data_IF_677967452678
#
_entry.id   IF_677967452678
#
_cell.length_a   1.000
_cell.length_b   1.000
_cell.length_c   1.000
_cell.angle_alpha   90.00
_cell.angle_beta   90.00
_cell.angle_gamma   90.00
#
_symmetry.space_group_name_H-M   'P 1'
#
loop_
_entity.id
_entity.type
_entity.pdbx_description
1 polymer ?
#
# COMPACT_ATOMS: atom_id res chain seq x y z
N UNK A 1 -3.96 -18.55 -1.43
CA UNK A 1 -4.93 -17.14 -1.56
C UNK A 1 -3.36 -16.13 -1.92
N UNK A 2 -4.22 -15.85 -3.24
CA UNK A 2 -3.46 -14.88 -4.01
C UNK A 2 -3.77 -13.79 -4.12
N UNK A 3 -3.24 -12.31 -3.94
CA UNK A 3 -3.55 -11.04 -3.93
C UNK A 3 -3.71 -10.64 -5.23
N UNK A 4 -4.77 -10.35 -5.52
CA UNK A 4 -4.81 -10.05 -7.06
C UNK A 4 -4.72 -8.72 -7.41
N UNK A 5 -4.72 -7.64 -6.34
CA UNK A 5 -4.79 -6.49 -6.56
C UNK A 5 -4.15 -5.57 -5.06
N UNK A 6 -3.61 -4.34 -4.65
CA UNK A 6 -3.52 -4.19 -3.80
C UNK A 6 -3.66 -2.42 -4.45
N UNK A 7 -4.44 -1.36 -3.63
CA UNK A 7 -5.04 -0.20 -3.68
C UNK A 7 -4.35 0.59 -2.38
N UNK A 8 -3.50 1.68 -2.93
CA UNK A 8 -3.74 2.57 -1.54
C UNK A 8 -5.24 3.38 -1.44
N UNK A 9 -5.69 3.78 -0.08
CA UNK A 9 -6.86 4.31 -0.09
C UNK A 9 -6.74 5.31 1.29
N UNK A 10 -6.84 6.31 0.99
CA UNK A 10 -6.88 7.30 2.43
C UNK A 10 -8.64 6.98 2.99
N UNK A 11 -8.49 7.29 4.37
CA UNK A 11 -9.70 7.22 5.02
C UNK A 11 -10.23 8.21 5.47
N UNK A 12 -11.38 8.28 5.84
CA UNK A 12 -12.15 9.82 6.33
C UNK A 12 -11.03 10.86 7.98
N UNK A 13 -10.22 10.27 8.25
CA UNK A 13 -8.80 10.88 9.18
C UNK A 13 -7.59 11.38 8.39
N UNK A 14 -7.61 10.90 6.72
CA UNK A 14 -6.14 11.21 6.16
C UNK A 14 -5.10 10.25 6.07
N UNK A 15 -5.70 9.21 7.49
CA UNK A 15 -4.82 7.44 7.33
C UNK A 15 -4.22 7.31 5.81
N UNK A 16 -3.56 6.58 5.68
CA UNK A 16 -3.05 5.57 4.33
C UNK A 16 -3.30 4.85 4.82
N UNK A 17 -3.94 3.90 3.85
CA UNK A 17 -4.25 2.14 4.20
C UNK A 17 -3.88 1.70 2.95
N UNK A 18 -3.67 0.32 3.02
CA UNK A 18 -3.84 -0.78 2.03
C UNK A 18 -5.24 -1.68 2.12
N UNK A 19 -5.81 -1.56 0.91
CA UNK A 19 -7.26 -2.49 0.11
C UNK A 19 -6.68 -3.54 -0.71
N UNK A 20 -6.50 -4.47 0.17
CA UNK A 20 -6.22 -5.86 -0.94
C UNK A 20 -7.63 -6.24 -1.49
N UNK A 21 -7.31 -6.91 -2.48
CA UNK A 21 -8.31 -7.20 -2.91
C UNK A 21 -8.09 -9.21 -3.78
N UNK A 22 -8.70 -10.17 -2.63
CA UNK A 22 -8.18 -11.09 -2.55
C UNK A 22 -8.48 -12.14 -4.26
N UNK A 23 -7.95 -12.85 -4.82
CA UNK A 23 -8.51 -13.73 -5.73
C UNK A 23 -8.35 -15.03 -5.00
N UNK A 24 -10.03 -15.96 -4.87
CA UNK A 24 -10.37 -16.81 -4.62
C UNK A 24 -11.74 -17.40 -5.42
N UNK A 25 -11.72 -18.53 -5.37
CA UNK A 25 -13.14 -18.93 -6.18
C UNK A 25 -14.38 -18.43 -6.04
N UNK A 26 -14.83 -18.03 -4.88
CA UNK A 26 -16.00 -17.32 -4.52
C UNK A 26 -16.28 -15.67 -4.32
N UNK A 27 -15.33 -15.02 -4.87
CA UNK A 27 -15.45 -13.97 -5.51
C UNK A 27 -16.23 -13.06 -4.87
N UNK A 28 -16.33 -12.82 -3.18
CA UNK A 28 -17.86 -11.93 -3.19
C UNK A 28 -16.88 -11.97 -1.31
N UNK A 29 -16.00 -12.11 -0.97
CA UNK A 29 -15.14 -11.75 0.33
C UNK A 29 -14.72 -10.36 -0.25
N UNK A 30 -15.28 -9.22 0.76
CA UNK A 30 -15.31 -8.02 0.80
C UNK A 30 -13.43 -7.43 0.84
N UNK A 31 -13.08 -6.53 0.44
CA UNK A 31 -11.85 -6.45 0.32
C UNK A 31 -11.25 -5.71 1.97
N UNK A 32 -10.25 -6.23 2.05
CA UNK A 32 -9.76 -5.57 3.32
C UNK A 32 -8.94 -4.59 3.57
N UNK A 33 -9.30 -4.00 4.41
CA UNK A 33 -8.38 -2.15 4.62
C UNK A 33 -7.51 -2.80 5.93
N UNK A 34 -6.32 -2.41 5.41
CA UNK A 34 -4.92 -2.22 6.78
C UNK A 34 -4.19 -0.93 6.49
N UNK A 35 -4.34 -0.40 7.81
CA UNK A 35 -3.39 0.48 8.25
C UNK A 35 -2.22 0.79 7.66
N UNK A 36 -1.72 1.14 6.56
CA UNK A 36 -0.40 1.66 6.30
C UNK A 36 0.55 2.53 6.85
N UNK A 37 -0.18 3.80 7.48
CA UNK A 37 0.51 4.95 8.49
C UNK A 37 -0.77 5.60 8.71
N UNK A 38 -0.27 6.03 9.93
CA UNK A 38 -1.49 7.88 9.65
C UNK A 38 -1.41 8.99 8.99
N UNK A 39 -2.24 9.69 8.74
CA UNK A 39 -1.98 10.68 8.31
C UNK A 39 -1.17 11.55 8.33
N UNK A 40 -0.46 12.24 7.24
CA UNK A 40 0.65 12.88 7.36
C UNK A 40 2.63 12.32 7.91
N UNK A 41 2.43 11.33 7.80
CA UNK A 41 3.34 10.54 7.64
C UNK A 41 4.38 9.91 6.15
N UNK A 42 4.22 10.95 5.60
CA UNK A 42 5.04 10.70 4.07
C UNK A 42 6.55 9.51 4.09
N UNK A 43 7.01 9.79 4.90
CA UNK A 43 8.25 8.70 4.87
C UNK A 43 7.64 7.75 5.30
N UNK A 44 7.24 6.93 6.30
CA UNK A 44 6.76 5.85 6.84
C UNK A 44 5.77 5.65 5.70
N UNK A 45 5.38 6.28 5.23
CA UNK A 45 4.14 5.63 3.86
C UNK A 45 5.34 4.91 2.92
N UNK A 46 6.31 5.83 2.34
CA UNK A 46 7.05 5.67 1.66
C UNK A 46 8.24 4.09 1.64
N UNK A 47 8.53 4.53 2.91
CA UNK A 47 9.16 3.14 2.96
C UNK A 47 8.31 1.69 3.00
N UNK A 48 7.17 1.52 3.91
CA UNK A 48 6.48 1.26 3.88
C UNK A 48 5.89 0.41 2.38
N UNK A 49 5.75 1.35 1.46
CA UNK A 49 5.03 0.89 0.49
C UNK A 49 6.75 0.39 -0.58
N UNK A 50 7.80 0.92 -0.63
CA UNK A 50 8.88 0.50 -1.08
C UNK A 50 8.90 -1.17 -0.85
N UNK A 51 9.31 -1.29 0.32
CA UNK A 51 9.53 -2.84 1.19
C UNK A 51 8.31 -3.69 0.62
N UNK A 52 6.73 -3.66 0.71
CA UNK A 52 5.93 -4.29 0.09
C UNK A 52 5.92 -4.51 -1.37
N UNK A 53 6.12 -3.46 -2.20
CA UNK A 53 6.09 -3.44 -3.43
C UNK A 53 7.70 -4.05 -3.89
N UNK A 54 8.79 -4.45 -3.31
CA UNK A 54 10.09 -5.16 -3.63
C UNK A 54 10.54 -4.15 -4.43
N UNK A 55 10.47 -2.50 -4.55
CA UNK A 55 10.98 -1.58 -5.66
C UNK A 55 12.53 -1.53 -4.79
N UNK A 56 13.34 -1.70 -5.85
CA UNK A 56 14.85 -1.36 -5.45
C UNK A 56 14.97 0.17 -5.22
N UNK A 57 15.64 0.20 -4.04
CA UNK A 57 15.63 1.59 -4.00
C UNK A 57 16.97 1.79 -4.75
N UNK A 58 16.78 2.12 -6.23
CA UNK A 58 18.02 2.77 -6.65
C UNK A 58 18.30 4.37 -6.64
N UNK A 59 19.42 4.61 -6.46
CA UNK A 59 20.05 5.81 -6.06
C UNK A 59 19.48 7.00 -6.62
N UNK A 60 18.69 8.13 -6.50
CA UNK A 60 17.99 9.62 -7.29
C UNK A 60 19.75 9.55 -8.09
N UNK A 61 20.08 9.54 -8.79
CA UNK A 61 21.44 10.29 -9.29
C UNK A 61 20.78 12.34 -8.65
N UNK A 62 20.94 13.09 -7.97
CA UNK A 62 21.29 14.28 -7.29
C UNK A 62 21.80 14.60 -9.09
N UNK A 63 21.29 15.59 -9.94
CA UNK A 63 21.87 15.95 -10.49
C UNK A 63 22.24 17.26 -10.04
N UNK A 64 23.34 17.83 -10.06
CA UNK A 64 24.34 19.40 -9.76
C UNK A 64 24.09 19.92 -10.48
#
# INVERSE_FOLDING_TARGET
>A
MLIQRVYLALDDDYALCWYWEWSGPDRNEPGEYELLCPGGAITQASERITRVLALRDEPVEADE
#
